data_IF_407583093119
#
_entry.id   IF_407583093119
#
_cell.length_a   1.000
_cell.length_b   1.000
_cell.length_c   1.000
_cell.angle_alpha   90.00
_cell.angle_beta   90.00
_cell.angle_gamma   90.00
#
_symmetry.space_group_name_H-M   'P 1'
#
loop_
_entity.id
_entity.type
_entity.pdbx_description
1 polymer ?
#
# COMPACT_ATOMS: atom_id res chain seq x y z
N UNK A 1 13.53 14.95 19.57
CA UNK A 1 13.37 15.56 19.06
C UNK A 1 12.32 14.52 18.56
N UNK A 2 11.77 14.93 18.00
CA UNK A 2 11.09 13.86 17.61
C UNK A 2 11.06 14.34 16.31
N UNK A 3 10.96 13.90 15.32
CA UNK A 3 10.65 14.16 14.76
C UNK A 3 9.79 13.37 14.09
N UNK A 4 9.13 13.92 13.00
CA UNK A 4 8.40 13.31 12.03
C UNK A 4 8.59 12.14 11.75
N UNK A 5 7.80 11.09 11.56
CA UNK A 5 8.68 9.59 11.36
C UNK A 5 8.39 9.76 9.52
N UNK A 6 8.96 10.32 8.92
CA UNK A 6 8.87 10.15 7.69
C UNK A 6 9.25 9.26 7.20
N UNK A 7 8.87 8.16 6.38
CA UNK A 7 9.64 7.28 6.02
C UNK A 7 11.08 7.12 5.15
N UNK A 8 12.22 6.62 5.36
CA UNK A 8 13.15 7.08 4.82
C UNK A 8 13.30 5.77 3.81
N UNK A 9 14.00 6.07 2.33
CA UNK A 9 14.48 5.00 1.59
C UNK A 9 14.91 3.70 1.86
N UNK A 10 15.55 3.84 3.12
CA UNK A 10 16.22 2.49 3.28
C UNK A 10 14.87 1.48 3.96
N UNK A 11 13.61 2.38 4.90
CA UNK A 11 13.04 1.83 4.91
C UNK A 11 11.79 1.39 3.90
N UNK A 12 11.38 1.44 2.77
CA UNK A 12 10.93 1.42 1.62
C UNK A 12 10.56 -0.22 1.81
N UNK A 13 11.46 -1.19 1.63
CA UNK A 13 11.66 -2.58 1.06
C UNK A 13 10.89 -3.12 2.53
N UNK A 14 10.68 -2.95 4.03
CA UNK A 14 10.00 -3.28 4.74
C UNK A 14 8.29 -2.76 4.38
N UNK A 15 8.83 -1.35 3.90
CA UNK A 15 6.97 -1.03 4.46
C UNK A 15 6.44 -1.60 3.72
N UNK A 16 6.88 -1.67 2.35
CA UNK A 16 6.49 -2.27 1.03
C UNK A 16 6.00 -3.72 1.54
N UNK A 17 6.89 -4.26 2.54
CA UNK A 17 6.60 -6.02 3.06
C UNK A 17 5.14 -5.90 3.52
N UNK A 18 5.14 -4.96 4.34
CA UNK A 18 4.22 -4.80 5.25
C UNK A 18 2.69 -4.37 4.52
N UNK A 19 2.91 -3.88 3.64
CA UNK A 19 1.77 -3.26 2.54
C UNK A 19 0.97 -5.01 2.36
N UNK A 20 2.40 -5.54 1.84
CA UNK A 20 1.56 -6.86 1.55
C UNK A 20 1.16 -7.39 2.48
N UNK A 21 1.63 -7.82 3.74
CA UNK A 21 1.08 -8.36 4.56
C UNK A 21 -0.63 -7.83 4.95
N UNK A 22 -0.59 -6.48 5.03
CA UNK A 22 -2.04 -5.78 5.06
C UNK A 22 -3.03 -6.51 4.10
N UNK A 23 -2.89 -6.57 3.15
CA UNK A 23 -3.22 -6.88 1.73
C UNK A 23 -4.12 -8.34 2.34
N UNK A 24 -3.26 -9.18 2.77
CA UNK A 24 -3.44 -10.59 3.21
C UNK A 24 -4.37 -10.75 4.19
N UNK A 25 -4.18 -9.56 5.48
CA UNK A 25 -5.21 -9.44 6.67
C UNK A 25 -6.26 -8.93 5.88
N UNK A 26 -6.37 -8.43 4.88
CA UNK A 26 -8.57 -8.16 4.03
C UNK A 26 -8.38 -6.75 4.47
N UNK A 27 -7.04 -5.63 4.72
CA UNK A 27 -7.10 -4.46 5.03
C UNK A 27 -6.48 -3.53 4.16
N UNK A 28 -7.06 -3.71 2.94
CA UNK A 28 -6.46 -2.41 1.70
C UNK A 28 -6.35 -1.56 1.89
N UNK A 29 -7.23 -0.91 2.37
CA UNK A 29 -7.37 0.56 2.67
C UNK A 29 -5.77 1.00 3.32
N UNK A 30 -5.05 0.34 4.29
CA UNK A 30 -3.92 0.67 4.87
C UNK A 30 -2.49 0.23 3.77
N UNK A 31 -2.70 -1.31 2.91
CA UNK A 31 -1.94 -1.18 2.00
C UNK A 31 -2.05 0.07 1.18
N UNK A 32 -2.61 0.59 1.12
CA UNK A 32 -2.86 1.85 -0.06
C UNK A 32 -1.87 3.21 0.67
N UNK A 33 -2.48 3.42 1.78
CA UNK A 33 -1.67 4.14 2.95
C UNK A 33 -0.22 4.16 2.46
N UNK A 34 0.61 2.81 2.80
CA UNK A 34 2.03 2.92 2.90
C UNK A 34 2.35 2.79 1.48
N UNK A 35 1.63 2.55 0.55
CA UNK A 35 1.91 2.69 -0.83
C UNK A 35 2.29 4.37 -1.20
N UNK A 36 1.29 5.22 -0.60
CA UNK A 36 1.16 6.43 -1.04
C UNK A 36 2.27 6.87 -0.13
N UNK A 37 2.48 6.84 1.12
CA UNK A 37 3.63 7.20 1.56
C UNK A 37 5.36 6.65 1.26
N UNK A 38 5.82 5.50 0.43
CA UNK A 38 6.44 5.31 -0.33
C UNK A 38 6.54 5.98 -1.92
N UNK A 39 5.74 6.09 -2.11
CA UNK A 39 5.65 6.71 -3.31
C UNK A 39 5.53 8.77 -3.26
N UNK A 40 5.74 8.90 -2.09
CA UNK A 40 6.05 10.22 -1.90
C UNK A 40 7.17 10.28 -1.68
N UNK A 41 8.01 9.65 -1.46
CA UNK A 41 9.61 9.88 -1.55
C UNK A 41 10.16 9.31 -2.29
N UNK A 42 9.36 7.87 -3.42
CA UNK A 42 9.85 7.01 -4.29
C UNK A 42 9.22 7.53 -5.17
N UNK A 43 8.91 8.65 -6.38
CA UNK A 43 7.38 8.26 -7.10
C UNK A 43 7.52 6.96 -8.51
N UNK A 44 9.02 6.69 -8.37
CA UNK A 44 9.23 5.58 -9.44
C UNK A 44 9.12 4.16 -8.99
N UNK A 45 8.50 4.04 -7.55
CA UNK A 45 9.16 2.86 -7.16
C UNK A 45 8.20 1.94 -7.57
N UNK A 46 8.69 0.65 -8.55
CA UNK A 46 7.93 0.22 -9.52
C UNK A 46 6.69 -0.72 -8.22
N UNK A 47 7.51 -1.11 -7.39
CA UNK A 47 7.02 -2.48 -6.53
C UNK A 47 5.67 -1.42 -5.70
N UNK A 48 5.72 -0.42 -5.73
CA UNK A 48 4.57 0.42 -4.89
C UNK A 48 4.03 0.44 -5.82
N UNK A 49 4.08 0.83 -7.00
CA UNK A 49 2.69 1.08 -7.78
C UNK A 49 2.19 -0.14 -8.00
N UNK A 50 3.01 -1.26 -8.19
CA UNK A 50 2.01 -2.81 -8.13
C UNK A 50 1.64 -3.01 -7.08
N UNK A 51 2.30 -2.88 -5.58
CA UNK A 51 1.21 -2.74 -4.89
C UNK A 51 -0.45 -2.16 -4.34
N UNK A 52 0.07 -1.01 -4.96
CA UNK A 52 -1.39 0.06 -5.00
C UNK A 52 -1.90 -0.47 -5.26
N UNK A 53 -2.02 -1.03 -6.90
CA UNK A 53 -3.00 -1.48 -7.71
C UNK A 53 -3.20 -2.33 -7.23
N UNK A 54 -2.69 -3.28 -6.95
CA UNK A 54 -3.45 -4.81 -5.96
C UNK A 54 -4.24 -4.02 -5.23
N UNK A 55 -4.03 -3.66 -3.87
CA UNK A 55 -4.73 -3.23 -2.75
C UNK A 55 -5.89 -2.03 -3.37
N UNK A 56 -6.30 -1.63 -4.27
CA UNK A 56 -6.96 -0.75 -5.06
C UNK A 56 -8.01 -1.95 -5.80
N UNK A 57 -7.38 -3.08 -6.37
CA UNK A 57 -8.39 -3.98 -7.00
C UNK A 57 -9.11 -5.06 -5.77
N UNK A 58 -8.19 -4.76 -4.66
CA UNK A 58 -8.83 -5.67 -3.55
C UNK A 58 -10.32 -5.01 -2.77
N UNK A 59 -9.88 -3.58 -3.31
CA UNK A 59 -10.80 -2.63 -2.29
C UNK A 59 -12.31 -2.74 -3.06
N UNK A 60 -11.60 -2.37 -4.30
CA UNK A 60 -12.98 -2.05 -5.51
C UNK A 60 -13.62 -3.90 -5.84
N UNK A 61 -12.65 -4.43 -6.26
CA UNK A 61 -12.71 -5.79 -6.62
C UNK A 61 -14.04 -6.42 -5.29
N UNK A 62 -13.85 -6.48 -4.24
CA UNK A 62 -14.94 -6.92 -3.43
C UNK A 62 -16.35 -6.66 -3.21
N UNK A 63 -15.91 -5.23 -3.73
CA UNK A 63 -17.56 -4.62 -3.32
C UNK A 63 -18.34 -4.47 -5.06
N UNK A 64 -17.26 -5.21 -5.87
CA UNK A 64 -18.01 -5.07 -7.06
C UNK A 64 -18.30 -6.29 -7.52
N UNK A 65 -17.62 -7.61 -7.09
CA UNK A 65 -17.75 -8.34 -6.70
C UNK A 65 -19.74 -9.07 -6.26
N UNK A 66 -19.78 -8.30 -4.92
CA UNK A 66 -20.84 -8.29 -4.50
C UNK A 66 -22.16 -7.49 -5.11
N UNK A 67 -21.66 -6.42 -5.95
CA UNK A 67 -22.53 -5.88 -6.53
C UNK A 67 -23.04 -6.52 -7.60
N UNK A 68 -22.11 -7.38 -8.49
CA UNK A 68 -22.43 -7.83 -9.39
C UNK A 68 -23.54 -9.37 -9.30
N UNK A 69 -23.01 -9.61 -8.20
CA UNK A 69 -23.90 -10.99 -7.71
C UNK A 69 -24.85 -10.71 -7.45
#
# INVERSE_FOLDING_TARGET
MFELKRLSKEAIPAALEKALRYRLLNEPAEAESICHDVLNIDPENQQALVVLLLALTDRFGKGYAVGIL
#
